data_IF_303871569284
#
_entry.id   IF_303871569284
#
_cell.length_a   1.000
_cell.length_b   1.000
_cell.length_c   1.000
_cell.angle_alpha   90.00
_cell.angle_beta   90.00
_cell.angle_gamma   90.00
#
_symmetry.space_group_name_H-M   'P 1'
#
loop_
_entity.id
_entity.type
_entity.pdbx_description
1 polymer ?
#
# COMPACT_ATOMS: atom_id res chain seq x y z
N UNK A 1 5.49 3.66 8.92
CA UNK A 1 4.45 3.93 8.36
C UNK A 1 4.67 5.30 7.30
N UNK A 2 4.07 5.23 6.39
CA UNK A 2 4.41 6.46 5.20
C UNK A 2 3.54 7.00 5.14
N UNK A 3 3.39 7.81 4.53
CA UNK A 3 2.15 9.15 3.83
C UNK A 3 0.71 9.24 5.29
N UNK A 4 1.52 9.40 6.36
CA UNK A 4 0.66 10.02 7.47
C UNK A 4 0.23 11.40 7.37
N UNK A 5 1.46 12.58 6.28
CA UNK A 5 1.15 13.83 6.56
C UNK A 5 0.43 13.98 4.66
N UNK A 6 -0.16 15.13 4.57
CA UNK A 6 -0.20 15.44 3.09
C UNK A 6 0.46 16.12 2.36
N UNK A 7 1.87 16.11 2.30
CA UNK A 7 3.05 16.48 2.29
C UNK A 7 4.25 15.28 1.87
N UNK A 8 3.78 14.22 2.88
CA UNK A 8 4.28 12.84 2.63
C UNK A 8 3.76 11.69 1.45
N UNK A 9 2.10 12.27 1.50
CA UNK A 9 1.34 11.49 0.51
C UNK A 9 1.35 12.26 -0.96
N UNK A 10 1.73 13.52 -1.24
CA UNK A 10 2.17 14.15 -2.08
C UNK A 10 3.44 13.60 -2.94
N UNK A 11 4.49 13.10 -1.82
CA UNK A 11 5.70 12.98 -2.58
C UNK A 11 5.66 11.73 -2.79
N UNK A 12 5.37 10.54 -2.31
CA UNK A 12 4.35 9.35 -2.73
C UNK A 12 3.50 9.02 -3.70
N UNK A 13 2.80 10.10 -3.77
CA UNK A 13 1.76 9.78 -5.80
C UNK A 13 2.98 10.92 -6.33
N UNK A 14 3.57 11.16 -6.22
CA UNK A 14 4.56 11.67 -7.52
C UNK A 14 5.42 10.50 -7.97
N UNK A 15 6.06 9.85 -6.76
CA UNK A 15 6.64 8.64 -6.65
C UNK A 15 6.16 7.00 -7.65
N UNK A 16 4.64 7.53 -7.21
CA UNK A 16 4.17 6.29 -8.07
C UNK A 16 3.45 6.20 -9.22
N UNK A 17 3.73 7.67 -9.32
CA UNK A 17 3.37 8.52 -11.11
C UNK A 17 4.38 8.05 -11.82
N UNK A 18 5.77 8.26 -11.11
CA UNK A 18 7.32 7.81 -11.74
C UNK A 18 7.46 6.53 -12.27
N UNK A 19 7.12 5.86 -10.83
CA UNK A 19 7.41 4.23 -11.40
C UNK A 19 6.23 3.74 -12.50
N UNK A 20 5.15 4.07 -12.70
CA UNK A 20 4.27 4.03 -13.34
C UNK A 20 4.65 4.46 -15.00
N UNK A 21 5.04 5.87 -15.15
CA UNK A 21 5.64 5.94 -16.23
C UNK A 21 6.72 5.47 -16.66
N UNK A 22 7.77 4.95 -15.98
CA UNK A 22 8.79 4.04 -16.32
C UNK A 22 8.44 2.13 -16.55
N UNK A 23 6.71 2.36 -16.77
CA UNK A 23 6.20 0.94 -17.56
C UNK A 23 6.43 -0.27 -15.61
N UNK A 24 6.56 0.23 -14.58
CA UNK A 24 5.53 -0.53 -13.72
C UNK A 24 3.98 -1.42 -13.79
N UNK A 25 4.29 -2.24 -13.58
CA UNK A 25 3.05 -3.02 -13.88
C UNK A 25 1.74 -3.07 -12.94
N UNK A 26 2.24 -3.02 -11.96
CA UNK A 26 1.74 -2.84 -10.59
C UNK A 26 2.22 -2.14 -9.32
N UNK A 27 1.62 -1.39 -8.28
CA UNK A 27 2.22 -1.11 -7.36
C UNK A 27 1.73 -1.53 -6.02
N UNK A 28 2.86 -1.64 -5.27
CA UNK A 28 2.36 -2.07 -3.54
C UNK A 28 2.85 -1.20 -2.57
N UNK A 29 1.92 -0.77 -1.94
CA UNK A 29 1.43 -0.05 -0.68
C UNK A 29 1.86 -0.79 0.45
N UNK A 30 2.75 -0.29 1.55
CA UNK A 30 2.76 -0.66 2.67
C UNK A 30 2.96 -0.02 3.94
N UNK A 31 1.84 -0.15 5.09
CA UNK A 31 1.76 0.28 6.07
C UNK A 31 1.50 1.59 5.75
N UNK A 32 0.33 2.62 5.69
CA UNK A 32 0.20 3.73 5.11
C UNK A 32 -1.30 3.74 5.10
N UNK A 33 -1.86 5.09 5.81
CA UNK A 33 -3.45 5.63 6.56
C UNK A 33 -3.86 5.68 5.17
N UNK A 34 -5.04 4.62 5.16
CA UNK A 34 -6.23 4.45 4.34
C UNK A 34 -6.61 5.73 3.39
N UNK A 35 -6.40 6.74 3.69
CA UNK A 35 -7.28 8.04 3.03
C UNK A 35 -5.60 8.13 1.78
N UNK A 36 -4.52 8.39 2.29
CA UNK A 36 -3.30 7.95 1.58
C UNK A 36 -3.33 7.00 0.13
N UNK A 37 -3.81 5.67 0.72
CA UNK A 37 -3.46 4.72 -0.22
C UNK A 37 -4.42 4.81 -1.31
N UNK A 38 -6.09 5.24 -0.60
CA UNK A 38 -7.23 5.78 -1.88
C UNK A 38 -6.76 6.87 -2.43
N UNK A 39 -6.20 7.86 -2.35
CA UNK A 39 -5.66 9.05 -3.37
C UNK A 39 -4.70 8.36 -4.31
N UNK A 40 -3.80 7.63 -3.88
CA UNK A 40 -2.96 6.79 -4.70
C UNK A 40 -3.12 6.16 -5.51
N UNK A 41 -3.81 5.23 -5.20
CA UNK A 41 -4.71 4.31 -6.06
C UNK A 41 -5.68 4.85 -7.59
N UNK A 42 -6.63 5.85 -6.62
CA UNK A 42 -7.50 6.51 -7.35
C UNK A 42 -6.43 7.58 -8.40
N UNK A 43 -5.50 7.68 -8.37
CA UNK A 43 -4.47 8.54 -9.21
C UNK A 43 -3.93 7.81 -10.64
N UNK A 44 -3.44 6.36 -10.58
CA UNK A 44 -3.14 5.50 -11.01
C UNK A 44 -3.77 4.87 -11.91
N UNK A 45 -3.35 4.20 -13.44
CA UNK A 45 -3.68 3.52 -14.33
C UNK A 45 -3.38 1.72 -14.30
N UNK A 46 -2.35 1.67 -12.84
CA UNK A 46 -2.10 0.47 -13.16
C UNK A 46 -2.77 -0.24 -11.69
N UNK A 47 -2.87 -1.67 -11.62
CA UNK A 47 -3.05 -2.11 -10.20
C UNK A 47 -2.65 -1.56 -9.10
N UNK A 48 -2.89 -1.37 -8.10
CA UNK A 48 -2.55 -0.92 -6.79
C UNK A 48 -2.65 -2.30 -5.76
N UNK A 49 -1.70 -2.89 -5.01
CA UNK A 49 -1.94 -3.10 -4.21
C UNK A 49 -1.50 -3.18 -2.43
N UNK A 50 -2.20 -3.70 -1.30
CA UNK A 50 -1.91 -3.00 -0.34
C UNK A 50 -1.37 -3.89 0.62
N UNK A 51 -0.74 -3.60 2.07
CA UNK A 51 -0.64 -4.56 2.89
C UNK A 51 -0.93 -3.71 4.28
N UNK A 52 -1.53 -3.50 5.17
CA UNK A 52 -1.63 -2.67 5.96
C UNK A 52 -1.72 -1.39 5.68
N UNK A 53 -2.49 -0.77 4.39
CA UNK A 53 -2.90 0.00 3.56
C UNK A 53 -4.39 0.72 3.66
N UNK A 54 -4.76 -0.09 4.16
CA UNK A 54 -6.66 -0.04 3.96
C UNK A 54 -7.20 -1.10 2.87
N UNK A 55 -8.83 -0.60 2.53
CA UNK A 55 -9.22 -1.43 2.06
C UNK A 55 -9.82 -0.97 0.27
N UNK A 56 -9.12 0.59 0.23
CA UNK A 56 -8.97 1.13 -0.66
C UNK A 56 -8.28 1.22 -2.26
N UNK A 57 -7.73 -0.22 -2.08
CA UNK A 57 -6.57 -0.57 -3.17
C UNK A 57 -7.33 -1.63 -3.82
N UNK A 58 -6.65 -2.03 -5.16
CA UNK A 58 -7.56 -2.83 -6.18
C UNK A 58 -6.94 -3.93 -5.79
N UNK A 59 -6.07 -4.79 -4.80
CA UNK A 59 -5.89 -5.76 -4.03
C UNK A 59 -5.40 -5.48 -2.47
N UNK A 60 -5.07 -6.97 -1.88
CA UNK A 60 -4.37 -7.15 -0.60
C UNK A 60 -3.29 -7.93 -0.79
N UNK A 61 -1.91 -7.46 -0.13
CA UNK A 61 -1.17 -8.56 0.05
C UNK A 61 -0.70 -8.84 1.50
N UNK A 62 -1.03 -10.07 1.71
CA UNK A 62 -0.87 -10.49 3.41
C UNK A 62 -0.15 -11.98 3.35
N UNK A 63 1.23 -11.51 4.24
CA UNK A 63 1.94 -12.90 4.16
C UNK A 63 1.48 -14.32 4.63
N UNK A 64 1.73 -15.34 4.21
CA UNK A 64 1.40 -16.56 4.27
C UNK A 64 0.98 -16.58 5.61
N UNK A 65 2.10 -17.04 6.35
CA UNK A 65 2.36 -17.42 7.49
C UNK A 65 2.04 -16.45 8.86
N UNK A 66 1.73 -14.82 8.78
CA UNK A 66 0.80 -14.23 9.61
C UNK A 66 -0.73 -14.69 9.32
N UNK A 67 -1.10 -14.92 8.22
CA UNK A 67 -2.58 -15.31 7.89
C UNK A 67 -3.23 -16.68 8.22
N UNK A 68 -1.65 -17.70 8.55
CA UNK A 68 -1.69 -19.19 9.24
C UNK A 68 -1.68 -18.87 10.54
N UNK A 69 -1.13 -18.03 11.39
CA UNK A 69 -0.97 -17.61 12.83
C UNK A 69 0.47 -19.00 12.82
N UNK A 70 1.72 -18.57 11.69
CA UNK A 70 3.14 -19.14 12.42
C UNK A 70 3.97 -18.17 12.85
N UNK A 71 3.54 -17.71 13.66
CA UNK A 71 4.57 -16.97 15.00
C UNK A 71 4.27 -17.19 15.98
N UNK A 72 5.14 -16.96 16.64
CA UNK A 72 4.97 -17.14 18.05
C UNK A 72 4.27 -15.97 19.05
N UNK A 73 4.63 -14.81 19.36
CA UNK A 73 3.76 -13.75 20.27
C UNK A 73 3.90 -12.82 19.40
N UNK A 74 4.35 -12.16 18.33
CA UNK A 74 4.03 -11.15 17.49
C UNK A 74 2.84 -11.34 16.27
N UNK A 75 1.84 -10.30 16.91
CA UNK A 75 0.77 -10.14 15.41
C UNK A 75 0.83 -9.05 15.43
N UNK A 76 1.08 -9.14 13.78
CA UNK A 76 0.81 -7.55 12.99
C UNK A 76 -0.37 -6.90 13.05
N UNK A 77 -0.60 -5.66 13.08
CA UNK A 77 -1.64 -5.00 12.91
C UNK A 77 -2.77 -5.07 12.04
N UNK A 78 -2.23 -5.46 10.73
CA UNK A 78 -3.29 -5.51 9.58
C UNK A 78 -3.36 -7.21 9.17
N UNK A 79 -3.02 -7.87 10.04
CA UNK A 79 -3.30 -9.59 9.48
C UNK A 79 -5.10 -9.76 10.86
#
# INVERSE_FOLDING_TARGET
MQGKTAKQAEIILEQAQALQEAGCSFLLLEGMPRESAEMITEALNIPVYGIGAGDKVDGQLVIFHDLMGLFWEFKSKFV
#
